data_IF_607530729515
#
_entry.id   IF_607530729515
#
_cell.length_a   1.000
_cell.length_b   1.000
_cell.length_c   1.000
_cell.angle_alpha   90.00
_cell.angle_beta   90.00
_cell.angle_gamma   90.00
#
_symmetry.space_group_name_H-M   'P 1'
#
loop_
_entity.id
_entity.type
_entity.pdbx_description
1 polymer ?
#
# COMPACT_ATOMS: atom_id res chain seq x y z
N UNK A 1 -89.64 16.68 52.67
CA UNK A 1 -90.86 16.59 53.97
C UNK A 1 -92.30 16.94 53.79
N UNK A 2 -93.27 16.41 54.16
CA UNK A 2 -94.51 16.92 53.94
C UNK A 2 -94.71 18.49 54.81
N UNK A 3 -96.06 18.97 54.57
CA UNK A 3 -97.34 18.93 54.55
C UNK A 3 -97.54 19.94 54.17
N UNK A 4 -99.02 20.73 53.70
CA UNK A 4 -100.25 20.11 53.87
C UNK A 4 -100.94 21.14 54.80
N UNK A 5 -102.32 21.46 54.07
CA UNK A 5 -103.62 22.09 54.48
C UNK A 5 -103.99 23.78 54.51
N UNK A 6 -104.46 23.97 53.60
CA UNK A 6 -105.65 24.72 53.86
C UNK A 6 -106.31 25.32 54.30
N UNK A 7 -107.39 26.44 53.83
CA UNK A 7 -108.47 27.08 54.18
C UNK A 7 -108.07 28.70 54.87
N UNK A 8 -108.93 29.76 53.47
CA UNK A 8 -108.94 30.77 53.74
C UNK A 8 -110.86 30.53 54.59
N UNK A 9 -111.92 31.73 54.99
CA UNK A 9 -111.72 32.85 54.65
C UNK A 9 -112.19 33.70 55.43
N UNK A 10 -111.92 35.29 55.58
CA UNK A 10 -113.43 35.99 56.06
C UNK A 10 -112.18 37.22 56.22
N UNK A 11 -112.85 38.00 56.42
CA UNK A 11 -113.89 39.37 55.34
C UNK A 11 -113.88 40.76 56.23
N UNK A 12 -114.35 41.69 55.48
CA UNK A 12 -113.85 43.15 55.33
C UNK A 12 -112.93 43.84 55.59
N UNK A 13 -112.34 44.72 54.18
CA UNK A 13 -112.94 45.35 53.88
C UNK A 13 -113.62 46.73 54.58
N UNK A 14 -112.82 48.13 54.08
CA UNK A 14 -113.11 49.16 54.15
C UNK A 14 -111.99 50.05 54.86
N UNK A 15 -110.89 50.95 54.17
CA UNK A 15 -110.39 52.31 54.24
C UNK A 15 -109.49 52.30 53.64
N UNK A 16 -109.10 52.27 52.22
CA UNK A 16 -107.99 52.81 52.05
C UNK A 16 -107.89 53.48 50.44
N UNK A 17 -108.33 54.35 50.36
CA UNK A 17 -108.24 54.86 49.00
C UNK A 17 -107.11 56.32 48.81
N UNK A 18 -106.08 56.58 50.20
CA UNK A 18 -105.01 57.54 49.65
C UNK A 18 -103.98 56.55 49.91
N UNK A 19 -103.62 55.12 49.83
CA UNK A 19 -102.63 54.78 49.93
C UNK A 19 -101.60 53.57 48.63
N UNK A 20 -103.14 53.58 47.58
CA UNK A 20 -102.46 52.83 46.49
C UNK A 20 -101.30 54.03 45.45
N UNK A 21 -101.57 55.38 45.56
CA UNK A 21 -100.82 55.75 44.45
C UNK A 21 -99.37 55.69 44.67
N UNK A 22 -99.06 56.18 46.19
CA UNK A 22 -97.91 55.89 46.74
C UNK A 22 -97.19 54.75 46.52
N UNK A 23 -97.85 53.47 46.85
CA UNK A 23 -97.59 52.23 46.29
C UNK A 23 -97.14 51.80 44.82
N UNK A 24 -97.30 52.63 43.41
CA UNK A 24 -97.11 52.17 42.57
C UNK A 24 -96.02 53.22 42.10
N UNK A 25 -95.65 54.53 42.96
CA UNK A 25 -94.74 55.46 42.95
C UNK A 25 -93.54 54.47 43.16
N UNK A 26 -93.72 53.96 44.40
CA UNK A 26 -92.77 53.23 44.85
C UNK A 26 -92.32 52.11 44.31
N UNK A 27 -93.02 51.57 43.76
CA UNK A 27 -92.69 50.78 42.89
C UNK A 27 -91.89 50.93 41.89
N UNK A 28 -92.39 51.82 41.06
CA UNK A 28 -92.09 52.53 40.20
C UNK A 28 -90.37 53.34 40.37
N UNK A 29 -90.38 53.49 41.34
CA UNK A 29 -89.03 53.68 41.82
C UNK A 29 -88.05 52.80 42.36
N UNK A 30 -88.71 51.65 42.71
CA UNK A 30 -87.77 50.53 43.10
C UNK A 30 -87.37 49.48 41.55
N UNK A 31 -88.23 49.70 40.93
CA UNK A 31 -88.19 49.25 39.18
C UNK A 31 -86.97 50.36 38.87
N UNK A 32 -86.68 51.67 39.09
CA UNK A 32 -85.68 52.64 38.25
C UNK A 32 -84.34 52.02 39.29
N UNK A 33 -84.44 51.97 40.57
CA UNK A 33 -83.34 51.79 41.61
C UNK A 33 -82.47 50.60 40.52
N UNK A 34 -83.44 49.63 40.62
CA UNK A 34 -83.11 47.96 39.93
C UNK A 34 -82.55 47.90 38.52
N UNK A 35 -83.17 48.83 37.31
CA UNK A 35 -82.34 49.19 36.53
C UNK A 35 -81.02 49.90 36.44
N UNK A 36 -80.70 50.99 37.20
CA UNK A 36 -79.73 51.89 38.00
C UNK A 36 -78.76 50.82 38.29
N UNK A 37 -79.08 49.74 38.62
CA UNK A 37 -78.56 48.97 39.54
C UNK A 37 -77.63 47.91 38.74
N UNK A 38 -78.65 47.65 37.84
CA UNK A 38 -78.71 46.43 36.45
C UNK A 38 -77.52 47.68 35.48
N UNK A 39 -77.68 48.95 34.98
CA UNK A 39 -76.91 49.40 34.34
C UNK A 39 -75.48 49.75 34.73
N UNK A 40 -75.13 49.97 36.24
CA UNK A 40 -73.82 50.03 37.13
C UNK A 40 -73.27 48.95 36.66
N UNK A 41 -73.89 47.44 37.08
CA UNK A 41 -73.52 46.20 37.06
C UNK A 41 -72.92 45.97 35.81
N UNK A 42 -73.55 45.93 34.51
CA UNK A 42 -73.44 46.48 33.30
C UNK A 42 -71.90 47.45 32.92
N UNK A 43 -72.20 48.70 33.32
CA UNK A 43 -70.62 49.16 33.20
C UNK A 43 -69.63 48.97 33.60
N UNK A 44 -69.41 48.00 34.97
CA UNK A 44 -68.83 47.60 35.79
C UNK A 44 -68.07 46.30 35.21
N UNK A 45 -68.89 45.49 34.38
CA UNK A 45 -68.76 44.40 33.72
C UNK A 45 -68.11 44.45 32.47
N UNK A 46 -68.88 45.47 31.27
CA UNK A 46 -68.09 46.04 30.12
C UNK A 46 -66.79 46.68 30.65
N UNK A 47 -66.59 47.80 31.62
CA UNK A 47 -64.82 48.28 32.01
C UNK A 47 -63.79 46.97 32.26
N UNK A 48 -64.49 45.95 33.33
CA UNK A 48 -63.91 44.58 33.32
C UNK A 48 -63.57 43.73 31.49
N UNK A 49 -64.43 43.89 31.12
CA UNK A 49 -64.21 43.39 29.36
C UNK A 49 -63.23 44.49 28.95
N UNK A 50 -62.84 45.37 29.00
CA UNK A 50 -62.44 46.34 27.93
C UNK A 50 -60.48 46.52 28.93
N UNK A 51 -60.32 46.31 29.89
CA UNK A 51 -59.47 45.90 30.61
C UNK A 51 -58.66 44.51 30.34
N UNK A 52 -59.46 43.37 29.69
CA UNK A 52 -59.24 42.40 29.90
C UNK A 52 -58.77 42.27 28.38
N UNK A 53 -59.21 42.87 27.58
CA UNK A 53 -58.85 43.15 25.90
C UNK A 53 -57.79 43.74 25.57
N UNK A 54 -57.30 44.98 26.42
CA UNK A 54 -56.46 45.77 26.70
C UNK A 54 -55.08 45.31 27.13
N UNK A 55 -55.16 44.32 27.99
CA UNK A 55 -54.08 43.64 28.27
C UNK A 55 -54.05 42.46 27.57
N UNK A 56 -55.00 41.57 27.11
CA UNK A 56 -54.57 40.30 25.68
C UNK A 56 -54.13 41.22 24.75
N UNK A 57 -54.91 42.59 24.14
CA UNK A 57 -54.00 43.28 23.23
C UNK A 57 -52.27 43.27 23.37
N UNK A 58 -51.97 43.98 24.43
CA UNK A 58 -50.78 43.81 24.69
C UNK A 58 -49.60 42.79 24.78
N UNK A 59 -50.32 41.98 25.51
CA UNK A 59 -49.87 40.60 24.96
C UNK A 59 -49.57 39.55 23.85
N UNK A 60 -50.61 40.35 23.08
CA UNK A 60 -50.69 40.12 21.35
C UNK A 60 -49.52 40.44 20.59
N UNK A 61 -49.32 41.69 21.16
CA UNK A 61 -48.20 42.89 20.84
C UNK A 61 -47.04 42.45 20.86
N UNK A 62 -46.58 42.02 22.25
CA UNK A 62 -45.28 41.26 22.80
C UNK A 62 -44.81 40.03 22.13
N UNK A 63 -45.83 39.06 22.09
CA UNK A 63 -45.94 37.60 21.46
C UNK A 63 -45.83 38.28 19.76
N UNK A 64 -45.97 39.13 19.52
CA UNK A 64 -45.78 39.31 17.63
C UNK A 64 -44.46 39.51 17.96
N UNK A 65 -44.00 40.52 18.33
CA UNK A 65 -42.09 41.07 18.44
C UNK A 65 -41.67 40.47 18.69
N UNK A 66 -41.74 38.99 19.79
CA UNK A 66 -41.12 38.39 20.26
C UNK A 66 -40.57 37.19 18.76
N UNK A 67 -41.90 37.18 18.10
CA UNK A 67 -41.92 36.04 17.24
C UNK A 67 -40.79 36.55 15.62
N UNK A 68 -41.05 38.12 16.03
CA UNK A 68 -40.31 38.87 14.64
C UNK A 68 -39.02 38.82 14.87
N UNK A 69 -38.35 38.93 16.07
CA UNK A 69 -37.31 39.04 16.99
C UNK A 69 -36.58 37.34 16.99
N UNK A 70 -37.53 36.16 17.11
CA UNK A 70 -37.23 35.18 16.66
C UNK A 70 -36.50 34.52 15.10
N UNK A 71 -37.69 35.11 14.31
CA UNK A 71 -37.27 34.95 12.78
C UNK A 71 -36.37 35.58 12.60
N UNK A 72 -36.31 36.75 12.91
CA UNK A 72 -35.19 37.77 12.30
C UNK A 72 -33.58 36.81 13.04
N UNK A 73 -33.59 36.41 14.08
CA UNK A 73 -32.77 35.60 14.47
C UNK A 73 -32.38 34.15 14.22
N UNK A 74 -33.65 33.24 13.56
CA UNK A 74 -33.60 32.20 12.92
C UNK A 74 -32.96 32.35 11.24
N UNK A 75 -33.04 33.76 10.71
CA UNK A 75 -32.44 34.02 9.68
C UNK A 75 -30.93 34.67 9.53
N UNK A 76 -30.16 34.36 10.52
CA UNK A 76 -29.12 34.86 10.96
C UNK A 76 -28.22 34.97 9.70
N UNK A 77 -27.68 35.81 9.16
CA UNK A 77 -26.54 35.91 7.94
C UNK A 77 -25.34 35.30 8.65
N UNK A 78 -25.16 35.57 9.58
CA UNK A 78 -23.83 34.66 10.58
C UNK A 78 -24.23 33.48 10.65
N UNK A 79 -25.18 32.73 10.23
CA UNK A 79 -24.69 30.86 10.91
C UNK A 79 -24.54 30.53 9.34
N UNK A 80 -25.61 31.39 7.84
CA UNK A 80 -25.03 31.27 6.29
C UNK A 80 -23.39 31.68 6.33
N UNK A 81 -22.62 32.55 7.02
CA UNK A 81 -21.50 32.97 6.86
C UNK A 81 -20.67 31.73 7.91
N UNK A 82 -21.00 31.33 9.15
CA UNK A 82 -20.55 30.20 9.35
C UNK A 82 -20.34 29.16 8.77
N UNK A 83 -21.42 28.84 8.05
CA UNK A 83 -21.90 27.35 7.17
C UNK A 83 -20.59 27.71 5.98
N UNK A 84 -20.74 28.82 5.08
CA UNK A 84 -19.63 29.09 4.29
C UNK A 84 -18.61 29.12 4.54
N UNK A 85 -18.28 29.74 5.78
CA UNK A 85 -16.38 29.48 6.21
C UNK A 85 -16.41 28.16 6.55
N UNK A 86 -17.21 26.91 7.19
CA UNK A 86 -16.89 25.68 7.30
C UNK A 86 -16.98 24.66 5.62
N UNK A 87 -17.32 25.39 5.08
CA UNK A 87 -17.18 24.75 3.09
C UNK A 87 -15.95 25.63 2.68
N UNK A 88 -15.43 26.80 3.19
CA UNK A 88 -14.57 26.72 2.06
C UNK A 88 -13.35 26.45 3.39
N UNK A 89 -13.48 25.93 4.96
CA UNK A 89 -12.16 25.19 5.18
C UNK A 89 -12.51 23.89 4.85
N UNK A 90 -13.42 23.06 4.85
CA UNK A 90 -13.50 22.06 4.30
C UNK A 90 -13.15 21.64 2.60
N UNK A 91 -12.59 22.57 2.14
CA UNK A 91 -12.45 22.70 0.52
C UNK A 91 -10.89 22.73 0.12
N UNK A 92 -10.72 23.88 1.60
CA UNK A 92 -9.01 24.17 1.54
C UNK A 92 -8.50 22.57 2.23
N UNK A 93 -8.81 22.17 3.36
CA UNK A 93 -8.85 20.97 3.77
C UNK A 93 -8.22 19.67 2.39
N UNK A 94 -9.62 19.36 1.72
CA UNK A 94 -9.54 18.61 0.88
C UNK A 94 -8.94 18.77 -0.25
N UNK A 95 -8.65 20.16 -0.52
CA UNK A 95 -7.46 20.78 -1.40
C UNK A 95 -5.78 20.09 -1.28
N UNK A 96 -5.68 20.25 0.47
CA UNK A 96 -4.01 20.19 1.33
C UNK A 96 -4.13 18.56 1.44
N UNK A 97 -5.39 17.41 1.19
CA UNK A 97 -5.30 16.19 1.44
C UNK A 97 -4.39 15.42 -0.11
N UNK A 98 -5.55 16.13 -1.25
CA UNK A 98 -5.05 16.41 -2.57
C UNK A 98 -3.12 16.47 -2.71
N UNK A 99 -2.62 17.48 -2.67
CA UNK A 99 -1.64 18.02 -2.42
C UNK A 99 -0.91 17.13 -1.62
N UNK A 100 -1.01 16.21 -0.58
CA UNK A 100 -0.62 15.53 0.39
C UNK A 100 -0.44 14.42 0.05
N UNK A 101 -1.86 13.89 -0.83
CA UNK A 101 -1.66 12.54 -1.82
C UNK A 101 -0.33 12.59 -3.10
N UNK A 102 -0.61 13.63 -3.68
CA UNK A 102 0.27 14.17 -5.11
C UNK A 102 1.86 13.58 -4.17
N UNK A 103 2.25 14.43 -3.44
CA UNK A 103 3.20 14.16 -2.43
C UNK A 103 4.26 13.06 -1.96
N UNK A 104 2.63 12.76 -1.90
CA UNK A 104 3.33 11.62 -1.15
C UNK A 104 3.62 10.19 -2.45
N UNK A 105 2.66 9.85 -3.50
CA UNK A 105 2.92 9.66 -5.23
C UNK A 105 4.22 9.91 -5.58
N UNK A 106 4.83 11.28 -5.44
CA UNK A 106 5.85 11.55 -6.09
C UNK A 106 6.99 11.13 -4.91
N UNK A 107 6.74 10.85 -3.96
CA UNK A 107 7.81 10.35 -2.71
C UNK A 107 8.00 8.83 -2.98
N UNK A 108 7.07 8.21 -3.77
CA UNK A 108 7.20 6.59 -3.84
C UNK A 108 7.80 6.41 -5.53
N UNK A 109 7.44 7.62 -6.28
CA UNK A 109 7.84 7.45 -7.55
C UNK A 109 9.16 7.61 -7.64
N UNK A 110 9.72 8.58 -6.86
CA UNK A 110 11.57 9.33 -6.71
C UNK A 110 12.12 7.79 -5.62
N UNK A 111 11.35 7.20 -4.97
CA UNK A 111 11.78 6.21 -4.45
C UNK A 111 12.17 5.00 -5.27
N UNK A 112 10.95 4.75 -6.20
CA UNK A 112 11.89 3.73 -6.94
C UNK A 112 12.77 4.00 -7.66
N UNK A 113 12.52 5.18 -8.32
CA UNK A 113 13.78 5.74 -9.00
C UNK A 113 14.83 5.52 -8.37
N UNK A 114 15.02 6.36 -7.49
CA UNK A 114 16.42 5.77 -6.53
C UNK A 114 16.89 4.00 -6.19
N UNK A 115 15.64 3.59 -5.81
CA UNK A 115 16.00 2.01 -6.14
C UNK A 115 16.48 1.35 -7.95
N UNK A 116 15.48 1.99 -9.13
CA UNK A 116 16.46 2.01 -9.93
C UNK A 116 17.88 2.44 -10.12
N UNK A 117 17.91 3.13 -9.85
CA UNK A 117 19.47 4.16 -9.86
C UNK A 117 20.60 3.17 -9.39
N UNK A 118 19.81 2.98 -7.88
CA UNK A 118 20.62 1.46 -7.03
C UNK A 118 20.88 0.65 -7.64
N UNK A 119 20.06 -0.23 -8.12
CA UNK A 119 20.56 -1.30 -8.88
C UNK A 119 21.35 -1.50 -10.06
N UNK A 120 21.35 -0.19 -11.32
CA UNK A 120 22.10 0.04 -12.00
C UNK A 120 23.77 0.21 -11.74
N UNK A 121 23.69 1.57 -10.46
CA UNK A 121 24.89 1.28 -9.77
C UNK A 121 25.39 0.16 -9.31
N UNK A 122 24.55 -0.81 -8.79
CA UNK A 122 25.88 -1.80 -8.51
C UNK A 122 25.81 -2.53 -9.85
N UNK A 123 25.20 -2.86 -10.92
CA UNK A 123 25.47 -3.77 -12.12
C UNK A 123 26.71 -2.71 -12.41
N UNK A 124 26.63 -1.54 -12.57
CA UNK A 124 28.22 -0.71 -13.23
C UNK A 124 29.17 -1.36 -12.20
N UNK A 125 29.04 -0.80 -11.13
CA UNK A 125 30.08 -1.54 -9.93
C UNK A 125 30.64 -3.18 -10.22
N UNK A 126 29.92 -4.21 -10.02
CA UNK A 126 30.25 -5.33 -10.63
C UNK A 126 31.03 -5.62 -12.03
N UNK A 127 30.08 -4.93 -13.13
CA UNK A 127 30.91 -5.11 -14.35
C UNK A 127 32.29 -4.56 -14.11
N UNK A 128 32.55 -3.11 -13.69
CA UNK A 128 33.77 -2.64 -13.40
C UNK A 128 34.97 -3.62 -12.51
N UNK A 129 34.29 -4.41 -11.64
CA UNK A 129 35.63 -5.28 -11.27
C UNK A 129 35.66 -6.13 -11.62
N UNK A 130 34.92 -6.55 -12.76
CA UNK A 130 35.00 -8.54 -13.39
C UNK A 130 35.78 -7.28 -14.75
N UNK A 131 35.74 -6.13 -14.97
CA UNK A 131 36.77 -5.70 -15.77
C UNK A 131 38.18 -4.79 -15.72
N UNK A 132 37.96 -4.76 -14.29
CA UNK A 132 39.74 -4.50 -13.35
C UNK A 132 40.10 -6.43 -13.19
N UNK A 133 39.08 -7.36 -13.06
CA UNK A 133 40.36 -8.53 -13.01
C UNK A 133 41.10 -8.49 -14.14
N UNK A 134 39.95 -8.56 -15.56
CA UNK A 134 40.42 -8.98 -16.48
C UNK A 134 41.50 -7.85 -17.06
N UNK A 135 41.58 -6.57 -16.69
CA UNK A 135 42.75 -6.03 -16.88
C UNK A 135 43.98 -6.37 -16.53
N UNK A 136 43.52 -6.22 -14.91
CA UNK A 136 44.97 -7.53 -14.07
C UNK A 136 45.69 -8.29 -14.68
N UNK A 137 44.56 -9.43 -15.35
CA UNK A 137 45.09 -10.57 -16.34
C UNK A 137 46.22 -10.01 -17.32
N UNK A 138 45.29 -9.24 -18.12
CA UNK A 138 45.89 -8.79 -19.36
C UNK A 138 47.35 -8.14 -18.71
N UNK A 139 47.56 -7.34 -17.70
CA UNK A 139 49.07 -6.82 -17.42
C UNK A 139 49.79 -7.54 -17.46
N UNK A 140 49.44 -8.75 -16.28
CA UNK A 140 50.07 -9.90 -15.97
C UNK A 140 50.67 -10.46 -16.96
N UNK A 141 49.73 -10.67 -18.24
CA UNK A 141 50.34 -11.48 -19.42
C UNK A 141 51.08 -10.42 -20.37
N UNK A 142 51.49 -9.16 -20.14
CA UNK A 142 51.57 -8.43 -20.90
C UNK A 142 53.46 -8.34 -20.52
N UNK A 143 53.41 -8.57 -18.99
CA UNK A 143 54.63 -8.51 -18.26
C UNK A 143 55.29 -9.46 -18.70
N UNK A 144 54.97 -10.93 -18.67
CA UNK A 144 55.03 -11.79 -18.83
C UNK A 144 55.69 -12.43 -20.19
N UNK A 145 55.20 -11.96 -21.28
CA UNK A 145 55.60 -11.79 -22.37
C UNK A 145 56.56 -10.55 -22.84
N UNK A 146 56.79 -8.96 -22.27
CA UNK A 146 57.85 -8.72 -21.97
C UNK A 146 59.20 -9.22 -21.30
N UNK A 147 58.84 -10.11 -20.57
CA UNK A 147 60.06 -11.05 -19.71
C UNK A 147 60.60 -11.98 -20.91
N UNK A 148 59.42 -12.57 -21.47
CA UNK A 148 59.99 -13.35 -22.51
C UNK A 148 60.16 -13.20 -23.83
N UNK A 149 60.29 -11.81 -23.99
CA UNK A 149 61.21 -10.69 -25.27
C UNK A 149 62.47 -10.46 -25.25
N UNK A 150 62.47 -9.71 -23.71
CA UNK A 150 63.49 -9.79 -23.16
C UNK A 150 64.63 -10.52 -22.90
N UNK A 151 64.21 -11.59 -22.43
CA UNK A 151 65.24 -13.28 -22.18
C UNK A 151 65.66 -13.49 -23.67
N UNK A 152 64.49 -13.70 -25.20
CA UNK A 152 65.04 -13.86 -26.49
C UNK A 152 65.86 -12.96 -27.13
N UNK A 153 66.09 -11.43 -26.57
CA UNK A 153 66.88 -10.93 -27.11
C UNK A 153 68.17 -11.07 -26.72
N UNK A 154 68.14 -10.97 -25.08
CA UNK A 154 69.38 -11.51 -24.48
C UNK A 154 70.03 -12.45 -25.17
N UNK A 155 69.47 -13.65 -25.26
CA UNK A 155 69.83 -14.55 -26.00
C UNK A 155 70.29 -14.62 -27.36
N UNK A 156 69.71 -13.67 -28.43
CA UNK A 156 69.93 -13.09 -29.69
C UNK A 156 71.31 -12.59 -29.37
N UNK A 157 71.40 -11.91 -28.32
CA UNK A 157 72.61 -10.61 -28.26
C UNK A 157 73.76 -11.53 -28.13
N UNK A 158 73.68 -12.50 -27.34
CA UNK A 158 74.52 -13.59 -27.00
C UNK A 158 75.16 -14.23 -27.89
N UNK A 159 73.92 -14.82 -29.26
CA UNK A 159 74.42 -15.59 -29.87
C UNK A 159 75.66 -14.55 -31.30
N UNK A 160 74.85 -13.51 -31.75
CA UNK A 160 75.34 -12.23 -32.29
C UNK A 160 76.88 -11.94 -31.89
N UNK A 161 77.15 -12.02 -30.21
CA UNK A 161 78.72 -12.20 -29.70
C UNK A 161 79.63 -13.09 -30.10
N UNK A 162 78.83 -14.48 -29.91
CA UNK A 162 79.63 -15.19 -30.18
C UNK A 162 80.21 -15.36 -31.78
N UNK A 163 79.44 -15.29 -32.18
CA UNK A 163 79.34 -15.49 -34.46
C UNK A 163 80.20 -14.13 -34.19
N UNK A 164 80.46 -13.26 -33.79
CA UNK A 164 81.57 -12.08 -33.80
C UNK A 164 82.88 -12.59 -33.33
N UNK A 165 82.68 -13.14 -32.23
CA UNK A 165 84.09 -13.72 -31.88
C UNK A 165 84.48 -14.68 -32.70
N UNK A 166 83.89 -15.65 -32.95
CA UNK A 166 84.36 -16.64 -34.07
C UNK A 166 84.72 -16.01 -35.37
N UNK A 167 83.81 -15.03 -35.96
CA UNK A 167 84.76 -13.93 -36.99
C UNK A 167 86.14 -13.69 -37.04
N UNK A 168 86.43 -12.77 -36.10
CA UNK A 168 87.61 -12.64 -35.26
C UNK A 168 88.54 -13.74 -35.48
N UNK A 169 88.22 -14.84 -34.73
CA UNK A 169 89.38 -16.00 -34.74
C UNK A 169 89.12 -16.56 -36.05
N UNK A 170 88.53 -16.45 -37.35
CA UNK A 170 88.41 -17.53 -38.47
C UNK A 170 89.50 -16.14 -39.21
N UNK A 171 89.04 -14.94 -39.18
CA UNK A 171 89.81 -13.96 -40.16
C UNK A 171 91.64 -13.81 -39.34
N UNK A 172 91.59 -14.29 -38.06
CA UNK A 172 93.22 -14.12 -37.53
C UNK A 172 93.87 -15.71 -38.04
N UNK A 173 92.88 -16.72 -38.47
CA UNK A 173 93.30 -18.24 -38.74
C UNK A 173 93.71 -17.64 -40.20
N UNK A 174 92.75 -17.80 -40.77
CA UNK A 174 93.17 -16.45 -42.53
C UNK A 174 94.50 -15.67 -42.41
N UNK A 175 94.25 -15.18 -41.59
CA UNK A 175 95.52 -14.02 -41.96
C UNK A 175 96.90 -14.82 -41.74
N UNK A 176 97.12 -15.89 -40.65
CA UNK A 176 97.84 -16.94 -40.31
C UNK A 176 98.03 -18.12 -41.44
N UNK A 177 96.97 -18.46 -41.96
CA UNK A 177 97.30 -19.18 -43.25
C UNK A 177 97.78 -18.92 -44.58
N UNK A 178 97.75 -17.42 -44.66
CA UNK A 178 97.88 -16.36 -45.97
C UNK A 178 99.29 -16.50 -44.82
N UNK A 179 100.03 -16.18 -44.03
CA UNK A 179 101.11 -15.78 -44.12
C UNK A 179 102.13 -17.05 -44.38
N UNK A 180 101.53 -18.21 -43.77
CA UNK A 180 102.04 -19.45 -43.85
C UNK A 180 102.12 -19.67 -45.53
N UNK A 181 101.15 -19.54 -46.14
CA UNK A 181 100.70 -19.89 -47.67
C UNK A 181 101.87 -18.67 -48.82
N UNK A 182 102.31 -17.87 -48.11
CA UNK A 182 102.98 -16.90 -48.75
C UNK A 182 104.60 -17.29 -48.64
N UNK A 183 104.80 -17.66 -47.61
CA UNK A 183 106.12 -18.46 -46.64
C UNK A 183 106.40 -19.55 -47.14
N UNK A 184 105.14 -20.33 -47.77
CA UNK A 184 105.76 -21.51 -48.41
C UNK A 184 105.41 -21.39 -49.96
N UNK A 185 104.92 -20.07 -50.32
CA UNK A 185 105.09 -19.86 -52.04
C UNK A 185 106.64 -19.46 -52.01
N UNK A 186 107.40 -18.31 -51.09
CA UNK A 186 108.68 -18.08 -50.94
C UNK A 186 109.54 -19.28 -51.16
N UNK A 187 109.43 -20.44 -50.29
CA UNK A 187 109.85 -21.74 -50.51
C UNK A 187 109.58 -21.75 -51.82
N UNK A 188 108.53 -22.14 -52.17
CA UNK A 188 108.28 -23.43 -54.05
C UNK A 188 108.72 -22.27 -54.71
N UNK A 189 109.17 -20.59 -54.39
CA UNK A 189 109.21 -19.53 -55.51
C UNK A 189 110.99 -19.83 -55.59
N UNK A 190 111.96 -19.95 -54.36
CA UNK A 190 112.94 -20.84 -54.24
C UNK A 190 113.42 -22.19 -54.92
N UNK A 191 112.57 -22.56 -54.59
CA UNK A 191 112.32 -24.07 -55.40
C UNK A 191 112.49 -23.88 -56.43
N UNK A 192 111.13 -23.62 -57.21
CA UNK A 192 111.12 -23.61 -58.13
C UNK A 192 112.02 -22.07 -58.67
N UNK A 193 112.64 -21.56 -58.51
CA UNK A 193 114.05 -20.73 -58.86
C UNK A 193 115.12 -22.28 -58.81
N UNK A 194 115.20 -23.29 -58.28
CA UNK A 194 116.23 -24.18 -58.16
C UNK A 194 115.78 -25.04 -58.86
N UNK A 195 114.16 -25.36 -59.22
CA UNK A 195 113.55 -26.59 -60.09
C UNK A 195 113.34 -26.58 -61.30
N UNK A 196 113.15 -25.03 -61.84
CA UNK A 196 113.20 -24.47 -63.38
C UNK A 196 114.66 -24.54 -63.73
N UNK A 197 115.70 -24.74 -63.01
CA UNK A 197 117.29 -25.40 -63.06
C UNK A 197 117.26 -26.69 -63.77
N UNK A 198 116.64 -27.70 -62.84
CA UNK A 198 116.65 -28.72 -62.18
C UNK A 198 115.21 -29.27 -63.01
N UNK A 199 115.39 -30.08 -64.08
CA UNK A 199 114.35 -30.91 -64.62
C UNK A 199 112.68 -31.03 -64.66
N UNK A 200 112.22 -30.78 -65.84
CA UNK A 200 111.76 -32.38 -66.82
C UNK A 200 111.08 -33.22 -65.75
N UNK A 201 109.93 -33.21 -65.34
CA UNK A 201 108.98 -34.57 -65.53
C UNK A 201 108.70 -34.65 -64.55
N UNK A 202 107.02 -35.21 -64.37
CA UNK A 202 106.55 -36.34 -64.03
C UNK A 202 106.44 -36.34 -62.70
N UNK A 203 105.00 -36.59 -62.29
CA UNK A 203 103.46 -37.47 -62.19
C UNK A 203 102.43 -37.11 -61.23
N UNK A 204 101.56 -37.03 -61.62
CA UNK A 204 100.84 -37.34 -61.26
C UNK A 204 100.27 -38.48 -59.88
N UNK A 205 99.31 -39.05 -59.31
CA UNK A 205 98.80 -39.53 -58.27
C UNK A 205 98.57 -39.42 -57.14
N UNK A 206 97.09 -39.99 -56.06
CA UNK A 206 96.56 -40.91 -56.19
C UNK A 206 95.26 -40.40 -55.23
N UNK A 207 94.07 -40.51 -55.58
CA UNK A 207 92.71 -39.95 -55.09
C UNK A 207 92.70 -41.18 -53.99
N UNK A 208 92.22 -41.06 -52.81
CA UNK A 208 92.30 -42.25 -51.57
C UNK A 208 90.85 -42.87 -51.79
N UNK A 209 90.89 -43.87 -52.14
CA UNK A 209 89.46 -44.95 -52.42
C UNK A 209 89.25 -44.34 -50.71
N UNK A 210 87.80 -43.94 -51.03
CA UNK A 210 86.81 -44.26 -50.24
C UNK A 210 86.08 -44.94 -50.93
N UNK A 211 84.97 -45.97 -50.11
CA UNK A 211 84.56 -46.96 -50.17
C UNK A 211 82.85 -45.94 -50.78
N UNK A 212 82.90 -46.40 -52.07
CA UNK A 212 81.70 -45.48 -52.40
C UNK A 212 80.32 -46.47 -52.71
N UNK A 213 80.72 -47.74 -52.57
CA UNK A 213 79.91 -48.89 -52.87
C UNK A 213 78.85 -48.87 -51.76
N UNK A 214 79.28 -48.86 -50.53
CA UNK A 214 78.13 -49.46 -49.44
C UNK A 214 77.76 -48.22 -49.13
N UNK A 215 78.12 -46.49 -49.19
CA UNK A 215 77.51 -45.37 -49.23
C UNK A 215 76.10 -45.64 -50.05
N UNK A 216 76.93 -46.01 -51.31
CA UNK A 216 75.87 -45.66 -52.67
C UNK A 216 74.70 -47.06 -52.20
N UNK A 217 74.74 -48.28 -51.93
CA UNK A 217 73.72 -49.23 -51.51
C UNK A 217 72.72 -48.66 -50.38
N UNK A 218 73.21 -48.07 -49.12
CA UNK A 218 72.39 -47.03 -47.95
C UNK A 218 71.61 -46.39 -48.68
N UNK A 219 72.35 -45.46 -49.65
CA UNK A 219 71.60 -43.91 -50.27
C UNK A 219 70.28 -44.80 -51.16
N UNK A 220 70.62 -46.08 -52.10
CA UNK A 220 69.28 -46.82 -53.04
C UNK A 220 68.27 -47.15 -51.86
N UNK A 221 68.95 -48.32 -50.80
CA UNK A 221 67.65 -48.88 -49.49
C UNK A 221 67.08 -47.03 -49.35
N UNK A 222 67.68 -46.40 -48.89
CA UNK A 222 66.73 -45.31 -48.19
C UNK A 222 65.92 -44.53 -49.32
N UNK A 223 66.30 -44.45 -50.82
CA UNK A 223 65.52 -44.02 -51.77
C UNK A 223 64.20 -44.90 -52.35
N UNK A 224 64.56 -46.54 -52.36
CA UNK A 224 63.51 -47.38 -51.94
C UNK A 224 62.75 -47.60 -51.23
N UNK A 225 62.78 -47.50 -50.18
CA UNK A 225 62.32 -46.77 -48.93
C UNK A 225 60.86 -45.88 -49.17
N UNK A 226 61.58 -44.80 -49.63
CA UNK A 226 60.96 -43.28 -49.73
C UNK A 226 60.12 -43.76 -50.92
N UNK A 227 60.17 -44.70 -51.90
CA UNK A 227 59.22 -44.34 -53.46
C UNK A 227 58.37 -45.60 -52.65
N UNK A 228 58.73 -46.60 -51.93
CA UNK A 228 57.63 -47.37 -51.19
C UNK A 228 56.32 -46.51 -50.50
N UNK A 229 56.91 -45.89 -49.56
CA UNK A 229 56.00 -44.85 -48.86
C UNK A 229 55.38 -44.10 -49.97
N UNK A 230 55.72 -43.19 -50.98
CA UNK A 230 55.04 -42.28 -52.01
C UNK A 230 53.95 -43.54 -52.84
N UNK A 231 54.39 -44.52 -52.91
CA UNK A 231 53.65 -45.73 -53.82
C UNK A 231 52.11 -45.77 -52.80
N UNK A 232 52.60 -46.14 -51.36
CA UNK A 232 51.50 -46.17 -50.41
C UNK A 232 50.59 -45.00 -50.13
N UNK A 233 50.96 -44.08 -50.54
CA UNK A 233 50.68 -42.75 -49.59
C UNK A 233 49.32 -42.88 -51.15
N UNK A 234 49.82 -42.54 -52.09
CA UNK A 234 49.04 -43.00 -53.71
C UNK A 234 47.73 -43.53 -53.48
N UNK A 235 48.40 -44.77 -53.16
CA UNK A 235 47.26 -46.04 -53.16
C UNK A 235 46.11 -45.72 -52.00
N UNK A 236 46.54 -44.85 -50.96
CA UNK A 236 45.30 -44.35 -49.89
C UNK A 236 44.57 -42.92 -50.64
N UNK A 237 45.35 -42.36 -51.07
CA UNK A 237 45.16 -41.66 -51.79
C UNK A 237 43.86 -41.65 -53.01
N UNK A 238 43.89 -43.38 -53.82
CA UNK A 238 43.46 -43.90 -54.73
C UNK A 238 42.08 -44.36 -54.42
N UNK A 239 42.41 -44.94 -53.08
CA UNK A 239 41.33 -45.55 -52.02
C UNK A 239 40.19 -44.78 -51.47
N UNK A 240 40.99 -43.42 -51.04
CA UNK A 240 39.67 -42.59 -50.46
C UNK A 240 39.28 -41.49 -51.74
N UNK A 241 39.87 -41.40 -52.79
CA UNK A 241 39.10 -40.63 -53.99
C UNK A 241 38.04 -41.90 -54.48
N UNK A 242 38.49 -43.10 -54.59
CA UNK A 242 37.40 -44.26 -54.71
C UNK A 242 35.93 -44.44 -54.17
N UNK A 243 36.35 -44.04 -52.64
CA UNK A 243 35.42 -44.34 -51.00
C UNK A 243 34.71 -42.61 -52.01
N UNK A 244 35.45 -41.91 -52.21
CA UNK A 244 34.50 -40.27 -52.25
C UNK A 244 33.56 -40.58 -53.62
N UNK A 245 34.15 -41.30 -54.63
CA UNK A 245 33.36 -41.19 -56.05
C UNK A 245 32.24 -42.25 -55.66
N UNK A 246 32.36 -43.40 -54.92
CA UNK A 246 31.33 -44.16 -54.67
C UNK A 246 30.23 -43.56 -53.71
N UNK A 247 30.46 -42.88 -52.84
CA UNK A 247 29.46 -41.96 -52.33
C UNK A 247 28.76 -40.62 -53.17
N UNK A 248 29.54 -40.12 -53.84
CA UNK A 248 29.21 -39.07 -55.15
C UNK A 248 28.05 -40.13 -56.24
N UNK A 249 28.17 -41.35 -56.31
CA UNK A 249 27.31 -41.79 -57.23
C UNK A 249 26.21 -42.26 -56.56
N UNK A 250 25.96 -42.72 -55.27
CA UNK A 250 25.05 -42.84 -54.52
C UNK A 250 24.20 -41.76 -53.94
N UNK A 251 24.55 -40.72 -53.95
CA UNK A 251 23.92 -39.36 -54.23
C UNK A 251 23.44 -39.08 -55.34
N UNK A 252 23.98 -39.26 -56.50
CA UNK A 252 23.55 -39.25 -57.77
C UNK A 252 22.48 -39.93 -58.17
N UNK A 253 22.46 -41.26 -57.63
CA UNK A 253 21.34 -42.21 -57.72
C UNK A 253 19.81 -41.76 -56.85
N UNK A 254 20.35 -41.06 -55.87
CA UNK A 254 19.05 -40.70 -54.65
C UNK A 254 18.45 -39.46 -54.81
N UNK A 255 19.19 -38.56 -55.73
CA UNK A 255 18.96 -37.04 -56.04
C UNK A 255 18.20 -37.18 -57.39
N UNK A 256 18.45 -38.15 -58.15
CA UNK A 256 18.15 -37.77 -59.85
C UNK A 256 19.02 -36.58 -60.60
N UNK A 257 19.90 -35.98 -59.95
CA UNK A 257 20.85 -34.65 -60.20
C UNK A 257 21.64 -35.14 -61.01
N UNK A 258 22.23 -35.28 -62.40
CA UNK A 258 23.27 -35.62 -63.06
C UNK A 258 24.36 -34.55 -62.99
N UNK A 259 24.24 -33.32 -62.49
CA UNK A 259 24.89 -32.08 -62.30
C UNK A 259 25.96 -32.31 -60.86
N UNK A 260 27.30 -32.01 -61.26
CA UNK A 260 28.13 -32.07 -59.55
C UNK A 260 28.07 -31.01 -59.21
N UNK A 261 28.23 -29.95 -60.32
CA UNK A 261 27.74 -28.48 -59.40
C UNK A 261 26.46 -28.29 -58.40
N UNK A 262 25.61 -28.66 -59.23
CA UNK A 262 24.24 -28.73 -58.77
C UNK A 262 24.15 -29.16 -57.58
N UNK A 263 24.58 -30.54 -57.18
CA UNK A 263 24.72 -31.34 -55.88
C UNK A 263 25.38 -30.36 -54.77
N UNK A 264 26.69 -29.84 -55.18
CA UNK A 264 27.53 -29.28 -54.08
C UNK A 264 26.91 -27.90 -53.90
N UNK A 265 26.40 -27.32 -55.13
CA UNK A 265 25.43 -26.17 -54.37
C UNK A 265 24.19 -26.36 -53.51
N UNK A 266 23.84 -27.51 -53.98
CA UNK A 266 22.21 -27.56 -53.05
C UNK A 266 23.09 -28.14 -51.80
N UNK A 267 24.09 -28.93 -51.85
CA UNK A 267 24.65 -29.50 -50.32
C UNK A 267 25.20 -28.31 -49.48
N UNK A 268 25.43 -26.59 -50.21
CA UNK A 268 26.27 -25.90 -49.60
C UNK A 268 24.87 -25.07 -49.12
N UNK A 269 24.13 -25.02 -50.22
CA UNK A 269 22.61 -24.29 -49.34
C UNK A 269 21.97 -25.20 -48.41
N UNK A 270 22.09 -26.69 -48.19
CA UNK A 270 21.22 -27.36 -47.13
C UNK A 270 22.85 -27.53 -45.79
N UNK A 271 24.06 -27.09 -45.99
CA UNK A 271 24.60 -26.75 -45.14
C UNK A 271 24.45 -25.45 -44.17
N UNK A 272 24.42 -23.95 -44.81
CA UNK A 272 23.89 -22.90 -44.36
C UNK A 272 22.91 -23.28 -43.55
N UNK A 273 22.10 -23.77 -44.22
CA UNK A 273 20.47 -23.56 -43.62
C UNK A 273 20.68 -24.19 -41.75
N UNK A 274 21.84 -25.46 -42.26
CA UNK A 274 21.83 -26.53 -41.12
C UNK A 274 22.40 -25.70 -40.08
N UNK A 275 23.40 -24.86 -40.35
CA UNK A 275 24.27 -23.70 -39.60
C UNK A 275 23.28 -22.72 -39.28
N UNK A 276 22.67 -22.07 -39.53
CA UNK A 276 21.46 -21.35 -39.55
C UNK A 276 20.62 -21.94 -38.17
N UNK A 277 20.24 -23.45 -38.08
CA UNK A 277 19.32 -23.70 -37.26
C UNK A 277 20.21 -24.14 -36.35
N UNK A 278 21.14 -24.55 -36.04
CA UNK A 278 22.16 -24.54 -34.99
C UNK A 278 22.29 -23.41 -34.34
N UNK A 279 22.60 -22.14 -35.37
CA UNK A 279 22.79 -20.89 -34.45
C UNK A 279 21.38 -20.38 -33.56
N UNK A 280 20.36 -21.04 -34.56
CA UNK A 280 19.24 -20.86 -33.90
C UNK A 280 18.76 -21.56 -32.89
N UNK A 281 18.98 -23.10 -32.35
CA UNK A 281 18.84 -23.83 -31.12
C UNK A 281 20.09 -22.90 -30.27
N UNK A 282 21.00 -22.89 -30.71
CA UNK A 282 22.30 -22.05 -29.68
C UNK A 282 21.62 -21.26 -29.15
N UNK A 283 20.99 -20.17 -29.32
CA UNK A 283 20.25 -18.89 -29.30
C UNK A 283 19.13 -19.14 -28.20
N UNK A 284 18.01 -20.65 -28.75
CA UNK A 284 17.31 -20.87 -28.07
C UNK A 284 17.53 -21.25 -26.56
N UNK A 285 18.63 -22.09 -26.32
CA UNK A 285 19.72 -22.72 -25.53
C UNK A 285 19.74 -21.85 -24.56
N UNK A 286 20.32 -20.54 -25.08
CA UNK A 286 20.66 -19.21 -23.85
C UNK A 286 19.47 -18.73 -23.89
N UNK A 287 18.57 -18.68 -24.05
CA UNK A 287 17.22 -18.15 -23.83
C UNK A 287 16.51 -18.80 -22.69
N UNK A 288 16.19 -20.12 -22.97
CA UNK A 288 15.76 -20.79 -21.78
C UNK A 288 17.07 -20.72 -20.59
N UNK A 289 18.06 -20.72 -20.47
CA UNK A 289 18.76 -20.63 -19.59
C UNK A 289 18.65 -19.03 -19.10
N UNK A 290 18.36 -17.95 -19.96
CA UNK A 290 18.01 -16.49 -19.45
C UNK A 290 16.60 -17.05 -18.61
N UNK A 291 15.47 -17.82 -19.11
CA UNK A 291 14.20 -17.58 -18.36
C UNK A 291 14.23 -18.43 -17.53
N UNK A 292 15.19 -19.47 -17.17
CA UNK A 292 15.46 -20.36 -16.05
C UNK A 292 16.26 -19.47 -15.08
N UNK A 293 17.26 -18.49 -15.22
CA UNK A 293 17.79 -17.87 -14.07
C UNK A 293 16.42 -16.75 -13.50
N UNK A 294 15.53 -16.12 -14.27
CA UNK A 294 14.71 -15.09 -14.08
C UNK A 294 13.96 -16.16 -13.42
N UNK A 295 13.42 -17.67 -13.29
CA UNK A 295 12.65 -18.47 -12.55
C UNK A 295 12.94 -18.57 -11.23
N UNK A 296 13.88 -18.43 -11.34
CA UNK A 296 14.49 -19.54 -10.01
C UNK A 296 15.40 -17.24 -9.24
N UNK A 297 15.41 -16.59 -9.81
CA UNK A 297 14.88 -15.16 -9.30
C UNK A 297 13.76 -14.72 -8.45
N UNK A 298 12.77 -15.20 -9.18
CA UNK A 298 11.52 -14.82 -9.02
C UNK A 298 10.97 -16.12 -7.49
N UNK A 299 11.64 -16.69 -7.78
CA UNK A 299 11.22 -17.80 -6.69
C UNK A 299 12.18 -17.20 -5.70
N UNK A 300 13.34 -16.97 -4.99
CA UNK A 300 14.15 -16.29 -4.52
C UNK A 300 13.20 -15.06 -3.80
N UNK A 301 12.73 -14.07 -4.74
CA UNK A 301 11.91 -13.04 -4.12
C UNK A 301 10.74 -13.39 -3.38
N UNK A 302 10.07 -14.25 -3.85
CA UNK A 302 8.70 -14.89 -3.61
C UNK A 302 9.42 -15.46 -2.19
N UNK A 303 10.40 -16.69 -1.86
CA UNK A 303 10.78 -17.29 -0.62
C UNK A 303 11.24 -15.74 0.38
N UNK A 304 11.66 -14.79 0.12
CA UNK A 304 12.16 -13.75 0.92
C UNK A 304 10.78 -12.67 1.42
N UNK A 305 10.05 -12.61 0.94
CA UNK A 305 8.70 -12.08 0.76
C UNK A 305 8.09 -12.73 1.45
N UNK A 306 8.29 -14.45 1.26
CA UNK A 306 6.82 -15.11 2.20
C UNK A 306 7.72 -14.87 3.79
N UNK A 307 9.23 -15.11 4.36
CA UNK A 307 9.96 -14.68 5.44
C UNK A 307 9.43 -13.34 6.09
N UNK A 308 9.31 -12.31 5.36
CA UNK A 308 9.11 -11.03 5.76
C UNK A 308 7.79 -10.86 6.12
N UNK A 309 7.03 -11.43 4.92
CA UNK A 309 5.16 -11.47 5.84
C UNK A 309 5.11 -12.30 7.39
N UNK A 310 5.90 -13.52 6.77
CA UNK A 310 5.97 -14.13 7.94
C UNK A 310 6.87 -13.49 9.77
N UNK A 311 7.60 -12.79 9.57
CA UNK A 311 8.28 -11.88 10.68
C UNK A 311 7.28 -10.64 10.57
N UNK A 312 6.61 -10.33 9.32
CA UNK A 312 6.11 -8.90 10.44
C UNK A 312 4.41 -9.74 10.95
N UNK A 313 3.96 -10.40 10.42
CA UNK A 313 2.55 -11.19 11.62
C UNK A 313 3.50 -11.92 12.64
N UNK A 314 4.42 -12.17 12.85
CA UNK A 314 5.53 -12.47 13.76
C UNK A 314 5.16 -10.88 15.18
N UNK A 315 5.84 -9.88 14.50
CA UNK A 315 5.58 -8.29 14.91
C UNK A 315 4.76 -7.97 15.63
N UNK A 316 3.50 -8.23 14.21
CA UNK A 316 2.03 -7.76 14.39
C UNK A 316 1.36 -8.42 15.95
N UNK A 317 1.91 -9.64 15.97
CA UNK A 317 1.10 -10.58 17.03
C UNK A 317 2.46 -10.31 18.27
N UNK A 318 3.51 -9.43 18.66
CA UNK A 318 4.03 -9.49 19.29
C UNK A 318 4.00 -7.82 20.05
N UNK A 319 3.27 -6.88 19.17
CA UNK A 319 3.06 -5.56 19.74
C UNK A 319 1.64 -5.76 21.21
N UNK A 320 2.54 -5.11 22.61
CA UNK A 320 1.47 -5.62 23.49
C UNK A 320 0.14 -4.65 23.48
N UNK A 321 0.12 -3.67 22.85
CA UNK A 321 -0.59 -2.78 23.12
C UNK A 321 -2.12 -3.58 22.16
N UNK A 322 -1.61 -4.03 20.90
CA UNK A 322 -2.91 -4.61 20.03
C UNK A 322 -3.45 -6.07 20.58
N UNK A 323 -2.80 -6.54 21.58
CA UNK A 323 -3.63 -7.86 22.49
C UNK A 323 -4.20 -7.12 23.52
N UNK A 324 -3.65 -6.09 24.29
CA UNK A 324 -3.90 -5.20 25.46
C UNK A 324 -5.57 -4.68 24.68
N UNK A 325 -5.16 -4.12 23.72
CA UNK A 325 -6.62 -3.55 23.32
C UNK A 325 -7.90 -4.40 22.84
N UNK A 326 -7.43 -5.96 22.48
CA UNK A 326 -8.51 -6.60 21.76
C UNK A 326 -8.90 -7.16 23.28
N UNK A 327 -8.18 -7.69 24.23
CA UNK A 327 -8.57 -8.14 25.25
C UNK A 327 -9.26 -7.12 26.44
N UNK A 328 -9.20 -5.92 26.37
CA UNK A 328 -10.01 -4.51 26.69
C UNK A 328 -11.54 -4.80 26.01
N UNK A 329 -11.48 -4.69 24.46
CA UNK A 329 -12.67 -4.63 23.73
C UNK A 329 -13.77 -6.17 24.26
N UNK A 330 -13.20 -7.11 24.21
CA UNK A 330 -13.40 -8.20 24.69
C UNK A 330 -13.92 -8.43 25.48
N UNK A 331 -13.40 -7.95 26.80
CA UNK A 331 -14.26 -7.68 28.21
C UNK A 331 -14.96 -6.23 28.01
N UNK A 332 -14.77 -5.58 27.29
CA UNK A 332 -16.34 -4.66 27.39
C UNK A 332 -17.53 -5.22 26.62
N UNK A 333 -17.43 -5.88 25.55
CA UNK A 333 -18.81 -7.07 24.83
C UNK A 333 -18.87 -7.77 25.96
N UNK A 334 -18.42 -8.69 26.19
CA UNK A 334 -18.91 -9.52 27.76
C UNK A 334 -19.88 -8.71 28.52
N UNK A 335 -19.11 -8.05 28.75
CA UNK A 335 -20.02 -6.80 30.35
C UNK A 335 -21.36 -6.42 29.59
N UNK A 336 -21.42 -5.82 28.00
CA UNK A 336 -22.54 -5.28 27.25
C UNK A 336 -23.82 -6.46 27.31
N UNK A 337 -22.81 -7.54 26.72
CA UNK A 337 -23.38 -8.76 26.73
C UNK A 337 -24.18 -8.89 27.67
N UNK A 338 -23.82 -9.51 29.06
CA UNK A 338 -24.36 -9.21 30.22
C UNK A 338 -25.66 -8.45 30.48
N UNK A 339 -25.21 -7.02 30.30
CA UNK A 339 -26.04 -6.38 30.49
C UNK A 339 -27.29 -6.34 29.59
N UNK A 340 -27.18 -7.31 28.69
CA UNK A 340 -28.58 -6.98 27.30
C UNK A 340 -29.06 -8.42 28.04
N UNK A 341 -28.44 -9.08 28.60
CA UNK A 341 -29.07 -10.77 28.89
C UNK A 341 -29.65 -10.40 30.40
N UNK A 342 -29.34 -9.14 31.08
CA UNK A 342 -30.07 -8.99 32.44
C UNK A 342 -31.20 -8.31 31.98
N UNK A 343 -31.40 -7.31 30.86
CA UNK A 343 -32.17 -6.38 30.50
C UNK A 343 -33.56 -7.35 29.60
N UNK A 344 -33.15 -8.40 28.98
CA UNK A 344 -33.80 -9.57 28.50
C UNK A 344 -34.75 -10.34 29.13
N UNK A 345 -34.03 -10.98 30.52
CA UNK A 345 -34.38 -11.64 30.87
C UNK A 345 -35.61 -10.30 32.14
N UNK A 346 -35.65 -9.05 32.30
CA UNK A 346 -36.44 -8.06 32.71
C UNK A 346 -38.06 -7.94 32.04
N UNK A 347 -37.36 -7.73 30.88
CA UNK A 347 -38.47 -8.31 29.99
C UNK A 347 -39.22 -9.07 29.63
N UNK A 348 -38.74 -10.33 30.04
CA UNK A 348 -39.25 -11.26 30.26
C UNK A 348 -40.30 -11.46 31.29
N UNK A 349 -39.67 -11.20 32.33
CA UNK A 349 -40.25 -11.46 33.49
C UNK A 349 -41.53 -10.14 33.55
N UNK A 350 -41.48 -9.45 32.55
CA UNK A 350 -42.21 -7.96 32.80
C UNK A 350 -43.75 -8.39 32.22
N UNK A 351 -43.19 -9.63 30.61
CA UNK A 351 -43.49 -9.42 29.40
C UNK A 351 -45.54 -10.18 29.89
N UNK A 352 -45.38 -11.49 31.01
CA UNK A 352 -46.61 -11.92 31.37
C UNK A 352 -47.70 -10.85 32.10
N UNK A 353 -46.66 -10.28 33.00
CA UNK A 353 -48.29 -8.95 34.03
C UNK A 353 -48.44 -8.19 33.26
N UNK A 354 -47.50 -7.82 32.02
CA UNK A 354 -48.08 -6.66 31.08
C UNK A 354 -49.51 -7.15 30.35
N UNK A 355 -48.85 -8.64 29.64
CA UNK A 355 -50.15 -9.19 29.19
C UNK A 355 -51.41 -9.29 29.56
N UNK A 356 -51.33 -9.89 31.16
CA UNK A 356 -52.46 -10.48 32.32
C UNK A 356 -53.08 -9.01 32.55
N UNK A 357 -52.49 -7.77 33.09
CA UNK A 357 -52.71 -6.33 32.86
C UNK A 357 -53.75 -6.15 31.73
N UNK A 358 -53.43 -6.03 30.69
CA UNK A 358 -53.80 -5.92 29.48
C UNK A 358 -55.21 -6.63 29.12
N UNK A 359 -55.18 -7.99 29.51
CA UNK A 359 -56.27 -8.85 29.41
C UNK A 359 -57.38 -8.26 30.08
N UNK A 360 -56.94 -8.24 31.58
CA UNK A 360 -57.63 -8.02 32.43
C UNK A 360 -58.87 -6.79 32.14
N UNK A 361 -58.00 -5.60 31.70
CA UNK A 361 -58.46 -4.04 31.97
C UNK A 361 -59.15 -4.20 30.37
N UNK A 362 -58.80 -5.11 29.68
CA UNK A 362 -59.64 -4.69 28.09
C UNK A 362 -60.87 -5.82 28.32
N UNK A 363 -60.93 -6.61 29.48
CA UNK A 363 -62.46 -7.16 29.46
C UNK A 363 -63.30 -6.56 30.80
N UNK A 364 -63.07 -4.97 31.40
CA UNK A 364 -63.71 -4.34 31.74
C UNK A 364 -64.76 -3.67 31.02
N UNK A 365 -65.87 -2.98 31.57
CA UNK A 365 -66.41 -2.00 30.79
C UNK A 365 -65.67 -0.45 30.67
N UNK A 366 -64.65 -0.64 29.88
CA UNK A 366 -63.91 0.57 29.94
C UNK A 366 -63.06 0.77 28.27
N UNK A 367 -63.75 -0.48 27.82
CA UNK A 367 -62.97 -0.72 26.61
C UNK A 367 -63.35 -0.12 25.12
N UNK A 368 -62.90 0.76 24.30
CA UNK A 368 -63.40 1.74 23.43
C UNK A 368 -63.58 0.46 22.22
N UNK A 369 -62.79 -0.82 22.20
CA UNK A 369 -62.76 -1.47 21.02
C UNK A 369 -62.55 -2.52 21.74
N UNK A 370 -64.04 -3.42 21.27
CA UNK A 370 -64.42 -4.74 21.75
C UNK A 370 -63.17 -6.00 21.43
N UNK A 371 -62.47 -5.86 19.96
CA UNK A 371 -61.54 -6.27 19.48
C UNK A 371 -59.93 -6.58 19.67
N UNK A 372 -59.70 -5.51 21.05
CA UNK A 372 -58.03 -5.74 21.33
C UNK A 372 -57.91 -6.53 22.33
N UNK A 373 -58.82 -7.09 22.92
CA UNK A 373 -58.63 -8.53 23.97
C UNK A 373 -58.14 -9.36 23.28
N UNK A 374 -59.06 -9.57 21.95
CA UNK A 374 -57.84 -10.85 20.64
C UNK A 374 -57.02 -10.55 20.07
N UNK A 375 -55.81 -8.87 19.81
CA UNK A 375 -54.98 -9.11 19.69
C UNK A 375 -53.65 -8.98 20.45
N UNK A 376 -54.20 -8.41 21.94
CA UNK A 376 -53.19 -8.79 22.76
C UNK A 376 -53.19 -10.24 23.24
N UNK A 377 -54.33 -11.32 23.22
CA UNK A 377 -54.29 -12.62 23.33
C UNK A 377 -53.13 -13.67 22.45
N UNK A 378 -53.60 -13.29 20.70
CA UNK A 378 -53.01 -13.81 19.94
C UNK A 378 -51.00 -13.01 19.67
N UNK A 379 -51.05 -12.27 19.51
CA UNK A 379 -49.69 -11.27 19.17
C UNK A 379 -49.47 -10.37 20.36
N UNK A 380 -48.76 -10.94 21.17
CA UNK A 380 -47.74 -10.51 22.69
C UNK A 380 -46.97 -10.12 22.04
N UNK A 381 -46.01 -8.96 21.53
CA UNK A 381 -44.49 -9.48 21.57
C UNK A 381 -43.94 -7.99 21.93
N UNK A 382 -42.61 -8.26 22.81
CA UNK A 382 -42.58 -6.94 23.10
C UNK A 382 -41.34 -6.31 22.35
N UNK A 383 -41.61 -5.63 21.47
CA UNK A 383 -40.39 -4.99 20.54
C UNK A 383 -41.08 -3.38 20.93
N UNK A 384 -39.80 -2.44 20.61
CA UNK A 384 -39.48 -1.04 20.94
C UNK A 384 -41.14 -0.47 20.46
N UNK A 385 -41.46 -0.84 19.23
CA UNK A 385 -42.88 -0.25 18.79
C UNK A 385 -44.21 -0.58 19.61
N UNK A 386 -43.93 -1.93 19.80
CA UNK A 386 -44.91 -2.59 20.49
C UNK A 386 -45.09 -2.15 21.64
N UNK A 387 -44.04 -1.96 22.64
CA UNK A 387 -44.61 -1.40 24.08
C UNK A 387 -44.80 -0.25 23.80
N UNK A 388 -44.53 0.59 22.92
CA UNK A 388 -44.86 2.15 23.01
C UNK A 388 -46.47 2.31 22.61
N UNK A 389 -46.81 1.18 21.80
CA UNK A 389 -48.60 1.50 21.43
C UNK A 389 -49.10 0.67 22.63
N UNK A 390 -48.13 -0.30 23.72
CA UNK A 390 -49.40 -1.37 24.80
C UNK A 390 -49.21 -0.29 25.81
N UNK A 391 -48.22 0.75 26.33
CA UNK A 391 -47.84 1.61 27.20
C UNK A 391 -48.90 2.99 27.18
N UNK A 392 -49.53 3.08 26.22
CA UNK A 392 -50.49 3.92 25.13
C UNK A 392 -51.73 3.74 25.59
N UNK A 393 -51.98 2.24 25.44
CA UNK A 393 -53.47 1.65 25.18
C UNK A 393 -53.38 1.35 27.13
N UNK A 394 -52.59 1.32 28.14
CA UNK A 394 -52.40 1.29 29.57
C UNK A 394 -52.54 2.67 29.72
N UNK A 395 -52.00 3.57 29.21
CA UNK A 395 -52.49 5.06 29.97
C UNK A 395 -53.25 5.51 29.56
N UNK A 396 -54.05 5.31 28.51
CA UNK A 396 -55.43 5.16 28.27
C UNK A 396 -56.30 4.96 29.04
N UNK A 397 -56.04 3.22 29.46
CA UNK A 397 -56.89 2.74 30.62
C UNK A 397 -56.99 3.51 32.06
N UNK A 398 -55.57 4.28 32.12
CA UNK A 398 -55.78 4.14 33.53
C UNK A 398 -56.29 5.61 33.46
N UNK A 399 -56.00 6.28 32.47
CA UNK A 399 -57.26 7.80 32.63
C UNK A 399 -58.46 6.97 32.37
N UNK A 400 -59.06 6.80 31.58
CA UNK A 400 -60.54 6.03 31.82
C UNK A 400 -60.56 5.97 32.82
N UNK A 401 -59.99 4.70 33.62
CA UNK A 401 -59.85 4.38 35.00
C UNK A 401 -60.42 5.33 36.39
N UNK A 402 -59.08 6.45 36.19
CA UNK A 402 -59.20 7.88 36.79
C UNK A 402 -60.63 8.60 36.86
N UNK A 403 -61.04 8.91 35.23
CA UNK A 403 -61.91 9.08 35.28
C UNK A 403 -63.60 8.56 35.79
N UNK A 404 -63.56 7.34 35.69
CA UNK A 404 -64.73 6.67 36.39
C UNK A 404 -64.64 7.06 37.78
N UNK A 405 -63.67 6.56 38.11
CA UNK A 405 -63.16 6.99 39.86
C UNK A 405 -63.64 8.41 40.39
N UNK A 406 -62.97 9.64 39.50
CA UNK A 406 -63.69 10.97 39.88
C UNK A 406 -65.00 11.14 39.54
N UNK A 407 -65.78 10.85 38.67
CA UNK A 407 -66.92 10.84 38.44
C UNK A 407 -67.63 9.90 39.21
N UNK A 408 -67.33 9.14 39.90
CA UNK A 408 -67.83 8.07 40.90
C UNK A 408 -67.90 9.01 42.53
N UNK A 409 -66.86 9.87 42.57
CA UNK A 409 -66.34 11.20 43.82
C UNK A 409 -66.99 12.19 43.59
N UNK A 410 -67.89 12.70 42.35
CA UNK A 410 -67.95 14.64 42.15
C UNK A 410 -67.37 15.18 42.83
N UNK A 411 -65.85 15.29 41.69
CA UNK A 411 -65.07 16.08 41.63
C UNK A 411 -64.71 16.67 40.16
N UNK A 412 -65.01 17.89 40.52
CA UNK A 412 -64.48 18.13 38.57
C UNK A 412 -63.07 18.11 38.32
N UNK A 413 -63.55 17.98 37.05
CA UNK A 413 -62.35 16.65 35.81
C UNK A 413 -60.63 17.90 35.80
N UNK A 414 -61.09 18.92 36.07
CA UNK A 414 -59.97 20.12 35.79
C UNK A 414 -59.23 20.63 37.07
N UNK A 415 -58.76 19.52 37.93
CA UNK A 415 -58.03 19.79 39.22
C UNK A 415 -56.81 18.91 39.55
N UNK A 416 -56.38 17.81 38.55
CA UNK A 416 -55.12 17.03 38.81
C UNK A 416 -54.43 16.36 37.04
N UNK A 417 -54.26 17.45 36.80
CA UNK A 417 -53.27 16.97 35.45
C UNK A 417 -52.18 17.22 36.44
N UNK A 418 -51.24 15.95 36.79
CA UNK A 418 -50.33 16.00 37.30
C UNK A 418 -49.16 17.33 37.20
N UNK A 419 -49.34 18.06 38.47
CA UNK A 419 -48.63 19.07 39.13
C UNK A 419 -47.27 18.80 38.57
N UNK A 420 -46.31 19.65 37.68
CA UNK A 420 -45.14 18.95 37.54
C UNK A 420 -43.88 19.18 38.62
N UNK A 421 -44.63 20.32 40.11
CA UNK A 421 -44.51 20.31 41.37
C UNK A 421 -43.85 19.48 42.05
N UNK A 422 -44.28 18.12 41.95
CA UNK A 422 -43.94 16.71 42.95
C UNK A 422 -43.40 15.75 42.45
N UNK A 423 -42.54 15.99 41.13
CA UNK A 423 -41.37 15.34 41.14
C UNK A 423 -40.17 15.36 41.24
N UNK A 424 -39.75 14.51 42.65
CA UNK A 424 -38.37 15.53 42.99
C UNK A 424 -37.04 15.27 42.26
N UNK A 425 -36.25 16.48 42.04
CA UNK A 425 -35.51 16.39 41.06
C UNK A 425 -34.83 15.44 41.52
N UNK A 426 -34.30 14.46 40.72
CA UNK A 426 -33.33 13.22 40.72
C UNK A 426 -31.98 14.23 40.57
N UNK A 427 -31.37 14.49 41.79
CA UNK A 427 -29.77 14.96 42.04
C UNK A 427 -28.95 14.23 41.07
N UNK A 428 -28.95 14.35 39.56
CA UNK A 428 -27.82 14.02 39.02
C UNK A 428 -26.48 13.65 39.76
N UNK A 429 -25.82 13.23 39.83
CA UNK A 429 -24.43 12.75 40.76
C UNK A 429 -24.05 13.01 39.13
N UNK A 430 -23.53 14.48 38.70
CA UNK A 430 -22.66 13.91 37.51
C UNK A 430 -21.50 14.08 37.93
N UNK A 431 -21.22 12.76 37.38
CA UNK A 431 -19.48 12.41 37.47
C UNK A 431 -18.69 13.40 36.80
N UNK A 432 -18.78 14.36 37.47
CA UNK A 432 -17.73 15.63 37.32
C UNK A 432 -16.59 14.60 37.12
N UNK A 433 -16.40 13.67 35.81
CA UNK A 433 -14.61 13.46 35.39
C UNK A 433 -14.52 15.26 34.81
N UNK A 434 -13.60 16.32 35.73
CA UNK A 434 -12.85 17.26 35.33
C UNK A 434 -12.22 16.45 34.25
N UNK A 435 -12.19 16.42 33.37
CA UNK A 435 -11.31 16.08 32.01
C UNK A 435 -10.25 16.75 32.74
N UNK A 436 -9.05 15.68 33.00
CA UNK A 436 -7.64 16.04 33.58
C UNK A 436 -6.81 17.22 32.18
N UNK A 437 -7.02 18.30 32.36
CA UNK A 437 -6.35 19.81 31.20
C UNK A 437 -4.88 19.68 31.50
N UNK A 438 -4.12 18.73 32.46
CA UNK A 438 -2.92 18.36 32.61
C UNK A 438 -2.39 17.47 31.39
N UNK A 439 -3.37 16.19 30.87
CA UNK A 439 -2.96 15.15 29.89
C UNK A 439 -3.02 16.59 28.90
N UNK A 440 -3.63 17.25 28.20
CA UNK A 440 -3.78 18.71 27.13
C UNK A 440 -2.58 19.14 26.93
N UNK A 441 -2.56 19.95 28.37
CA UNK A 441 -1.24 21.07 28.68
C UNK A 441 0.38 20.01 28.08
N UNK A 442 -0.11 18.63 28.36
CA UNK A 442 1.17 17.76 28.03
C UNK A 442 1.83 17.58 27.14
N UNK A 443 0.25 17.03 25.78
CA UNK A 443 0.61 17.01 25.10
C UNK A 443 1.23 18.26 24.01
N UNK A 444 0.61 19.29 24.39
CA UNK A 444 1.12 20.50 23.84
C UNK A 444 2.30 20.46 24.13
N UNK A 445 2.90 20.48 25.22
CA UNK A 445 4.02 20.75 25.49
C UNK A 445 5.18 19.69 25.09
N UNK A 446 4.65 18.49 24.79
CA UNK A 446 5.64 17.66 24.03
C UNK A 446 5.71 18.33 22.11
N UNK A 447 4.45 18.59 21.95
CA UNK A 447 4.39 19.31 20.86
C UNK A 447 5.21 20.17 20.19
N UNK A 448 5.58 21.07 21.45
CA UNK A 448 6.17 22.54 21.12
C UNK A 448 7.81 21.94 21.33
N UNK A 449 8.21 20.85 22.12
CA UNK A 449 9.47 20.13 22.20
C UNK A 449 9.84 19.79 20.98
N UNK A 450 8.83 19.34 20.05
CA UNK A 450 8.59 18.08 18.67
C UNK A 450 9.12 19.12 17.67
N UNK A 451 7.96 20.57 17.89
CA UNK A 451 8.40 21.45 17.35
C UNK A 451 9.73 22.53 17.11
N UNK A 452 10.30 22.66 18.39
CA UNK A 452 11.41 22.96 18.60
C UNK A 452 12.43 22.03 17.66
N UNK A 453 12.22 20.81 18.12
CA UNK A 453 13.64 19.59 17.35
C UNK A 453 13.21 19.96 15.93
N UNK A 454 12.66 20.01 15.38
CA UNK A 454 12.30 20.51 13.76
C UNK A 454 13.19 21.75 13.43
N UNK A 455 13.44 22.63 14.06
CA UNK A 455 14.11 23.67 13.37
C UNK A 455 15.78 23.05 13.83
N UNK A 456 16.57 23.36 12.61
CA UNK A 456 17.89 22.76 12.22
C UNK A 456 18.86 22.88 13.10
N UNK A 457 18.69 24.18 13.56
CA UNK A 457 19.30 25.41 14.39
C UNK A 457 19.30 24.94 15.41
N UNK A 458 18.37 24.20 16.18
CA UNK A 458 18.08 24.28 18.02
C UNK A 458 19.01 22.66 17.95
N UNK A 459 18.81 22.00 16.83
CA UNK A 459 19.30 20.46 16.98
C UNK A 459 20.32 20.25 16.68
N UNK A 460 21.16 21.52 16.09
CA UNK A 460 22.55 21.72 15.90
C UNK A 460 23.12 22.23 17.49
N UNK A 461 22.78 22.70 18.10
CA UNK A 461 23.17 23.31 19.38
C UNK A 461 22.59 22.26 20.53
N UNK A 462 22.01 21.64 20.25
CA UNK A 462 21.81 20.65 21.30
C UNK A 462 22.67 19.22 20.72
N UNK A 463 22.57 18.95 19.71
CA UNK A 463 24.30 18.15 19.15
C UNK A 463 25.55 18.43 19.72
N UNK A 464 25.78 19.70 19.66
CA UNK A 464 26.66 20.42 20.35
C UNK A 464 27.06 20.51 21.70
N UNK A 465 26.10 20.48 22.28
CA UNK A 465 25.99 20.62 23.57
C UNK A 465 26.30 18.83 24.59
N UNK A 466 25.58 18.15 24.13
CA UNK A 466 25.97 17.03 24.16
C UNK A 466 26.89 16.17 24.04
N UNK A 467 27.68 16.85 22.68
CA UNK A 467 29.08 16.70 22.53
C UNK A 467 30.00 17.23 23.88
N UNK A 468 29.91 18.68 24.25
CA UNK A 468 30.69 18.85 25.33
C UNK A 468 29.93 18.01 26.71
N UNK A 469 28.98 17.56 27.15
CA UNK A 469 28.99 16.93 28.35
C UNK A 469 29.38 15.41 27.74
N UNK A 470 30.12 14.98 27.21
CA UNK A 470 30.55 13.51 26.68
C UNK A 470 32.00 13.68 26.64
N UNK A 471 32.77 14.91 27.25
CA UNK A 471 34.21 15.13 27.43
C UNK A 471 34.00 15.84 28.75
#
# INVERSE_FOLDING_TARGET
>A
MFFGYNSAPNSNISQTQSILHESQVLSLQRESENYIRKVEQDKKHHYNIEETWVTTKKEWQQKKEQIKKIQHDQTLPAAKQQLNKIKNLQNALEQSILKYNESQTNNLELKKQINMLRKERHQYINIHQDLEEELLKIDDETEANEAYRNSNEIQAQKKKETIAEMKKKNDYEKEKYVEQFDRLKKEVMEEKKKHDLDNLGLKKEKAANIDTASTLKLRLKKLISNNKEKVKLIDTYWKNMKVIEDAFNQIKEASGIQDIEEIMNTFIKSEEQNYSLYNYVDILSQQIDQLQDQNQDLKKKIDSQRVENESKKRLLMATPQAERHRKKNDLIIKKRQEEINTLRKQMEEIAPTLKDALIELSQTQLASDPTAHLDYKLSFNLNESSLEKYLQDLERFIDLAVAKEKIAQNQSIAQSTLLLDEIPLKEFKGSNKQFNDDELLKQESQQQQYNKLLTQKALRDMAVESLKKKK
#
